data_IF_809275545831
#
_entry.id   IF_809275545831
#
_cell.length_a   1.000
_cell.length_b   1.000
_cell.length_c   1.000
_cell.angle_alpha   90.00
_cell.angle_beta   90.00
_cell.angle_gamma   90.00
#
_symmetry.space_group_name_H-M   'P 1'
#
loop_
_entity.id
_entity.type
_entity.pdbx_description
1 polymer ?
#
# COMPACT_ATOMS: atom_id res chain seq x y z
N UNK A 1 -34.14 27.06 15.01
CA UNK A 1 -34.17 25.55 15.11
C UNK A 1 -33.93 25.19 13.53
N UNK A 2 -34.82 24.80 12.78
CA UNK A 2 -34.38 24.53 11.45
C UNK A 2 -33.08 24.19 10.84
N UNK A 3 -32.84 25.50 10.82
CA UNK A 3 -30.89 26.10 10.26
C UNK A 3 -30.17 25.64 11.15
N UNK A 4 -30.22 25.06 12.48
CA UNK A 4 -29.23 24.52 12.97
C UNK A 4 -28.90 23.04 12.86
N UNK A 5 -30.14 22.55 13.05
CA UNK A 5 -30.60 21.16 12.30
C UNK A 5 -29.56 21.09 11.35
N UNK A 6 -30.03 21.54 10.16
CA UNK A 6 -29.19 21.62 8.88
C UNK A 6 -27.94 22.14 8.91
N UNK A 7 -27.51 22.68 9.71
CA UNK A 7 -25.58 23.15 10.34
C UNK A 7 -25.33 21.83 10.82
N UNK A 8 -26.03 21.00 11.70
CA UNK A 8 -25.34 19.54 11.90
C UNK A 8 -25.70 18.72 11.16
N UNK A 9 -26.37 18.56 10.57
CA UNK A 9 -26.13 17.86 9.49
C UNK A 9 -25.44 17.81 8.33
N UNK A 10 -24.82 18.87 8.40
CA UNK A 10 -23.89 19.36 6.99
C UNK A 10 -22.75 18.94 7.86
N UNK A 11 -22.64 19.34 9.14
CA UNK A 11 -20.99 18.89 9.81
C UNK A 11 -21.00 17.47 9.94
N UNK A 12 -22.06 16.98 10.11
CA UNK A 12 -22.01 15.50 9.87
C UNK A 12 -21.51 14.71 8.93
N UNK A 13 -21.95 15.02 8.18
CA UNK A 13 -21.81 14.62 6.57
C UNK A 13 -20.60 15.26 5.96
N UNK A 14 -19.92 16.00 6.38
CA UNK A 14 -18.22 16.49 6.73
C UNK A 14 -17.41 15.68 7.53
N UNK A 15 -18.01 15.07 8.48
CA UNK A 15 -17.06 14.33 9.38
C UNK A 15 -17.86 12.53 9.31
N UNK A 16 -18.11 12.69 7.96
CA UNK A 16 -18.44 11.47 8.03
C UNK A 16 -17.25 11.34 6.28
N UNK A 17 -16.53 11.90 5.76
CA UNK A 17 -15.42 11.45 5.41
C UNK A 17 -14.43 10.53 6.42
N UNK A 18 -14.83 9.40 6.50
CA UNK A 18 -14.07 8.77 6.74
C UNK A 18 -12.63 8.62 6.09
N UNK A 19 -11.77 9.21 6.12
CA UNK A 19 -10.55 9.55 5.32
C UNK A 19 -9.62 7.95 5.47
N UNK A 20 -9.17 7.50 4.42
CA UNK A 20 -8.13 6.18 4.08
C UNK A 20 -7.17 6.32 5.40
N UNK A 21 -7.54 5.52 6.13
CA UNK A 21 -6.53 5.38 7.55
C UNK A 21 -5.37 4.59 6.98
N UNK A 22 -4.63 5.51 6.73
CA UNK A 22 -2.88 4.46 5.97
C UNK A 22 -1.94 4.79 7.41
N UNK A 23 -1.80 5.30 8.28
CA UNK A 23 -0.65 5.44 8.95
C UNK A 23 -0.23 4.54 9.94
N UNK A 24 -1.34 3.14 10.08
CA UNK A 24 -0.67 1.56 10.94
C UNK A 24 0.70 1.02 9.18
N UNK A 25 -0.60 1.34 8.57
CA UNK A 25 0.60 0.58 7.45
C UNK A 25 1.34 1.15 7.26
N UNK A 26 1.64 2.87 7.23
CA UNK A 26 2.95 3.48 6.81
C UNK A 26 4.15 2.99 7.60
N UNK A 27 3.78 3.05 9.27
CA UNK A 27 4.45 2.60 10.55
C UNK A 27 5.06 1.16 10.65
N UNK A 28 3.77 0.47 9.93
CA UNK A 28 4.55 -1.14 9.43
C UNK A 28 5.12 -0.95 8.12
N UNK A 29 5.14 -0.56 6.96
CA UNK A 29 6.23 0.00 6.07
C UNK A 29 7.42 0.16 6.62
N UNK A 30 7.64 1.57 7.29
CA UNK A 30 8.57 2.41 7.64
C UNK A 30 9.32 1.05 8.69
N UNK A 31 8.69 0.09 9.40
CA UNK A 31 9.98 -0.69 10.39
C UNK A 31 9.88 -1.64 9.26
N UNK A 32 9.53 -2.57 8.58
CA UNK A 32 9.76 -3.60 7.30
C UNK A 32 11.45 -2.45 6.23
N UNK A 33 11.05 -1.86 6.07
CA UNK A 33 12.18 -1.01 5.35
C UNK A 33 13.41 -0.70 6.56
N UNK A 34 13.54 -0.38 7.45
CA UNK A 34 14.35 -0.78 8.18
C UNK A 34 15.25 -1.97 8.42
N UNK A 35 14.28 -3.01 8.45
CA UNK A 35 14.71 -4.26 8.80
C UNK A 35 15.20 -5.28 7.68
N UNK A 36 14.99 -4.94 5.88
CA UNK A 36 15.65 -5.31 5.15
C UNK A 36 17.13 -4.91 4.50
N UNK A 37 18.08 -5.83 4.58
CA UNK A 37 18.85 -5.61 3.65
C UNK A 37 18.66 -5.05 2.36
N UNK A 38 19.59 -3.89 1.83
CA UNK A 38 20.00 -3.82 0.44
C UNK A 38 19.90 -4.85 -0.81
N UNK A 39 19.61 -5.17 -1.93
CA UNK A 39 20.06 -6.31 -2.18
C UNK A 39 20.06 -6.69 -3.74
N UNK A 40 20.50 -7.10 -4.59
CA UNK A 40 20.95 -6.70 -6.25
C UNK A 40 19.48 -7.65 -6.64
N UNK A 41 18.71 -7.18 -7.62
CA UNK A 41 17.95 -8.75 -8.13
C UNK A 41 18.31 -9.05 -9.04
N UNK A 42 19.21 -9.70 -9.25
CA UNK A 42 20.16 -10.48 -10.51
C UNK A 42 19.22 -11.70 -10.71
N UNK A 43 18.33 -12.04 -11.83
CA UNK A 43 17.98 -12.89 -12.38
C UNK A 43 18.46 -14.31 -12.04
N UNK A 44 19.73 -14.70 -11.48
CA UNK A 44 19.98 -15.90 -11.18
C UNK A 44 20.61 -15.96 -9.54
N UNK A 45 19.99 -15.45 -8.71
CA UNK A 45 19.71 -15.22 -7.24
C UNK A 45 18.76 -15.05 -6.09
N UNK A 46 17.48 -16.10 -6.82
CA UNK A 46 16.50 -16.35 -6.60
C UNK A 46 16.50 -16.49 -4.44
N UNK A 47 17.27 -16.52 -4.03
CA UNK A 47 17.45 -16.84 -2.46
C UNK A 47 17.48 -16.05 -1.58
N UNK A 48 18.20 -15.10 -1.70
CA UNK A 48 18.04 -13.52 -0.65
C UNK A 48 17.57 -12.58 -0.89
N UNK A 49 17.14 -12.27 -2.35
CA UNK A 49 16.53 -11.03 -2.46
C UNK A 49 15.22 -11.43 -3.40
N UNK A 50 14.11 -10.97 -2.47
CA UNK A 50 12.63 -11.73 -2.89
C UNK A 50 12.25 -10.28 -4.23
N UNK A 51 12.74 -10.80 -5.42
CA UNK A 51 12.53 -10.42 -6.50
C UNK A 51 11.10 -10.01 -6.52
N UNK A 52 10.27 -9.02 -6.70
CA UNK A 52 8.84 -8.73 -6.71
C UNK A 52 8.36 -8.04 -8.33
N UNK A 53 7.29 -8.46 -8.91
CA UNK A 53 7.29 -7.60 -9.52
C UNK A 53 6.59 -6.30 -9.31
N UNK A 54 7.46 -5.32 -9.79
CA UNK A 54 7.22 -3.65 -8.56
C UNK A 54 6.24 -2.68 -9.54
N UNK A 55 5.23 -2.68 -8.93
CA UNK A 55 4.65 -1.14 -9.71
C UNK A 55 5.63 0.08 -10.17
N UNK A 56 6.01 0.30 -11.53
CA UNK A 56 7.29 1.33 -11.68
C UNK A 56 6.53 2.82 -10.71
N UNK A 57 5.52 3.36 -10.28
CA UNK A 57 5.12 3.62 -9.72
C UNK A 57 4.47 3.80 -8.30
N UNK A 58 4.17 4.91 -7.91
CA UNK A 58 3.57 5.43 -6.52
C UNK A 58 1.88 5.09 -6.69
N UNK A 59 2.01 3.89 -7.16
CA UNK A 59 0.09 3.62 -7.01
C UNK A 59 0.27 1.85 -6.56
N UNK A 60 -0.88 1.50 -6.04
CA UNK A 60 -1.20 0.18 -5.53
C UNK A 60 -1.94 -0.63 -7.02
N UNK A 61 -2.19 -0.12 -7.85
CA UNK A 61 -2.86 -0.77 -8.98
C UNK A 61 -2.24 -1.73 -9.42
N UNK A 62 -1.32 -2.25 -9.36
CA UNK A 62 0.13 -3.40 -9.48
C UNK A 62 -0.39 -4.72 -8.55
N UNK A 63 -1.12 -4.39 -7.44
CA UNK A 63 -1.31 -4.97 -5.95
C UNK A 63 -2.26 -6.29 -6.23
N UNK A 64 -3.40 -5.78 -7.06
CA UNK A 64 -4.61 -6.82 -8.05
C UNK A 64 -3.60 -7.82 -8.68
N UNK A 65 -3.00 -6.94 -9.42
CA UNK A 65 -2.55 -8.21 -10.70
C UNK A 65 -1.41 -9.32 -10.07
N UNK A 66 -0.79 -8.34 -9.41
CA UNK A 66 0.62 -9.55 -8.36
C UNK A 66 -0.06 -10.01 -7.15
N UNK A 67 -1.06 -10.28 -6.57
CA UNK A 67 -1.87 -10.54 -5.84
C UNK A 67 -1.04 -11.58 -4.92
N UNK A 68 -0.93 -12.85 -5.07
CA UNK A 68 -0.61 -14.06 -5.47
C UNK A 68 0.58 -14.30 -4.62
N UNK A 69 1.40 -13.56 -6.30
CA UNK A 69 3.07 -12.98 -5.74
C UNK A 69 3.43 -12.76 -4.06
N UNK A 70 2.56 -11.73 -4.19
CA UNK A 70 2.89 -10.23 -3.45
C UNK A 70 2.71 -10.91 -1.57
N UNK A 71 1.47 -11.94 -1.54
CA UNK A 71 1.75 -12.74 -0.80
C UNK A 71 2.58 -13.28 0.03
N UNK A 72 2.68 -14.42 -0.99
CA UNK A 72 4.21 -15.00 -1.28
C UNK A 72 5.36 -14.27 -0.46
N UNK A 73 5.31 -13.92 -1.12
CA UNK A 73 7.13 -12.72 -0.75
C UNK A 73 6.61 -12.07 0.83
N UNK A 74 5.74 -11.54 0.51
CA UNK A 74 5.49 -10.85 2.20
C UNK A 74 5.75 -11.57 3.11
N UNK A 75 5.25 -13.27 2.88
CA UNK A 75 4.72 -14.08 3.58
C UNK A 75 6.47 -14.54 4.17
N UNK A 76 7.49 -14.49 3.40
CA UNK A 76 8.71 -15.50 3.34
C UNK A 76 9.47 -13.90 4.94
N UNK A 77 9.06 -12.64 4.76
CA UNK A 77 9.64 -11.63 5.56
C UNK A 77 8.83 -11.65 7.22
N UNK A 78 8.38 -12.97 7.51
CA UNK A 78 7.77 -13.20 8.45
C UNK A 78 6.54 -12.94 9.00
N UNK A 79 5.85 -12.74 10.43
CA UNK A 79 4.95 -12.14 10.80
C UNK A 79 4.15 -10.35 10.02
N UNK A 80 5.11 -9.89 10.34
CA UNK A 80 5.15 -8.11 9.78
C UNK A 80 4.89 -8.10 8.05
N UNK A 81 5.19 -9.09 7.62
CA UNK A 81 5.19 -9.07 6.01
C UNK A 81 3.40 -9.48 5.70
N UNK A 82 3.02 -10.35 6.52
CA UNK A 82 1.56 -10.82 6.42
C UNK A 82 0.57 -9.97 6.99
N UNK A 83 1.31 -8.85 8.26
CA UNK A 83 0.30 -7.98 8.47
C UNK A 83 0.05 -6.51 7.49
N UNK A 84 1.29 -6.88 7.01
CA UNK A 84 1.22 -5.57 5.65
C UNK A 84 0.41 -6.27 4.79
N UNK A 85 0.61 -7.09 4.53
CA UNK A 85 -0.50 -7.80 2.93
C UNK A 85 -1.84 -7.27 3.56
N UNK A 86 -2.42 -7.82 4.65
CA UNK A 86 -3.95 -8.14 5.04
C UNK A 86 -4.04 -6.36 4.94
N UNK A 87 -3.06 -5.25 5.72
CA UNK A 87 -3.74 -3.84 5.44
C UNK A 87 -3.97 -3.70 4.23
N UNK A 88 -3.07 -4.10 3.15
CA UNK A 88 -3.19 -3.34 1.73
C UNK A 88 -4.32 -4.34 1.59
N UNK A 89 -4.38 -5.60 1.41
CA UNK A 89 -5.82 -6.22 1.68
C UNK A 89 -7.02 -5.16 2.00
N UNK A 90 -7.18 -4.62 3.36
CA UNK A 90 -8.19 -4.29 4.00
C UNK A 90 -8.46 -3.05 3.00
N UNK A 91 -7.33 -1.93 2.84
CA UNK A 91 -7.04 -0.33 1.92
C UNK A 91 -7.88 -0.91 0.37
N UNK A 92 -7.71 -2.15 -0.38
CA UNK A 92 -8.25 -2.42 -1.07
C UNK A 92 -9.41 -2.51 -1.42
N UNK A 93 -10.04 -3.04 -0.09
CA UNK A 93 -11.66 -3.45 -0.33
C UNK A 93 -12.06 -2.54 0.48
N UNK A 94 -11.80 -1.34 0.64
CA UNK A 94 -12.06 -0.16 1.60
C UNK A 94 -12.54 0.81 0.04
N UNK A 95 -13.68 0.83 -0.43
CA UNK A 95 -14.06 2.13 -1.32
C UNK A 95 -13.56 3.48 -1.14
N UNK A 96 -13.07 3.87 0.11
CA UNK A 96 -12.72 5.35 0.45
C UNK A 96 -11.01 5.20 0.17
N UNK A 97 -10.47 4.19 -0.01
CA UNK A 97 -9.07 3.89 -0.52
C UNK A 97 -8.70 3.91 -2.02
N UNK A 98 -9.86 3.71 -2.72
CA UNK A 98 -9.94 3.22 -4.30
C UNK A 98 -9.12 4.09 -4.62
N UNK A 99 -8.35 5.30 -4.77
CA UNK A 99 -7.29 6.29 -5.47
C UNK A 99 -6.18 5.52 -4.88
N UNK A 100 -5.58 4.99 -3.78
CA UNK A 100 -4.54 4.23 -4.03
C UNK A 100 -4.38 2.98 -5.10
N UNK A 101 -5.68 2.77 -5.91
CA UNK A 101 -5.51 1.47 -6.30
C UNK A 101 -6.08 1.69 -8.30
N UNK A 102 -6.40 2.82 -8.42
CA UNK A 102 -6.76 3.63 -9.42
C UNK A 102 -5.66 4.78 -10.51
N UNK A 103 -4.81 3.65 -10.19
CA UNK A 103 -3.86 4.54 -11.58
C UNK A 103 -4.31 4.32 -13.20
N UNK A 104 -3.60 5.24 -13.78
CA UNK A 104 -4.15 5.41 -15.31
C UNK A 104 -2.61 4.66 -15.73
N UNK A 105 -1.86 4.27 -15.26
CA UNK A 105 -0.28 3.81 -15.91
C UNK A 105 -0.60 2.09 -15.56
N UNK A 106 0.29 1.50 -17.06
CA UNK A 106 0.17 0.16 -16.75
C UNK A 106 1.13 -0.56 -15.98
N UNK A 107 0.39 -2.07 -15.11
CA UNK A 107 1.64 -2.75 -15.00
C UNK A 107 2.04 -3.25 -15.31
N UNK A 108 3.89 -2.86 -16.14
CA UNK A 108 4.41 -2.82 -16.51
C UNK A 108 6.09 -3.33 -15.57
N UNK A 109 5.90 -4.81 -15.09
CA UNK A 109 6.44 -5.15 -13.49
C UNK A 109 7.95 -5.19 -14.44
N UNK A 110 8.37 -4.08 -13.44
CA UNK A 110 9.91 -4.25 -13.30
C UNK A 110 10.51 -4.87 -12.66
N UNK A 111 11.46 -5.61 -12.64
CA UNK A 111 12.02 -6.83 -11.99
C UNK A 111 12.53 -5.80 -10.36
N UNK A 112 12.34 -5.72 -9.41
CA UNK A 112 12.72 -4.98 -8.35
C UNK A 112 12.68 -5.73 -7.00
N UNK A 113 13.26 -5.59 -5.90
CA UNK A 113 13.85 -5.67 -4.75
C UNK A 113 12.53 -5.36 -3.83
N UNK A 114 12.31 -6.85 -2.90
CA UNK A 114 11.23 -5.97 -1.50
C UNK A 114 11.39 -4.50 -0.95
N UNK A 115 12.79 -4.07 -1.03
CA UNK A 115 12.77 -2.79 -0.33
C UNK A 115 12.10 -1.64 -1.74
N UNK A 116 12.67 -2.15 -2.53
CA UNK A 116 11.69 -0.74 -3.83
C UNK A 116 10.27 -0.94 -4.04
N UNK A 117 9.95 -2.45 -3.18
CA UNK A 117 8.51 -2.34 -3.27
C UNK A 117 7.76 -1.25 -2.49
N UNK A 118 8.43 -1.74 -0.61
CA UNK A 118 8.05 -1.13 0.28
C UNK A 118 8.46 0.62 0.11
N UNK A 119 9.13 0.85 -0.51
CA UNK A 119 9.48 2.47 -0.91
C UNK A 119 8.13 2.92 -1.75
N UNK A 120 7.55 2.16 -2.59
CA UNK A 120 6.70 2.35 -3.51
C UNK A 120 5.44 2.70 -3.10
N UNK A 121 4.93 0.96 -2.13
CA UNK A 121 4.11 1.03 -1.14
C UNK A 121 3.76 2.63 -0.33
N UNK A 122 5.31 3.21 0.43
CA UNK A 122 5.03 4.12 1.59
C UNK A 122 4.79 5.51 0.59
N UNK A 123 5.61 5.58 -0.35
CA UNK A 123 5.22 6.39 -1.02
C UNK A 123 3.48 6.76 -2.07
N UNK A 124 3.02 5.83 -2.11
CA UNK A 124 1.67 5.79 -2.07
C UNK A 124 0.76 6.06 -1.04
N UNK A 125 0.96 5.62 0.06
CA UNK A 125 0.32 5.33 1.39
C UNK A 125 0.69 7.53 1.84
N UNK A 126 1.18 7.59 1.49
CA UNK A 126 2.11 9.16 1.98
C UNK A 126 1.18 10.13 1.27
N UNK A 127 1.02 9.64 0.08
CA UNK A 127 0.23 10.65 -0.99
C UNK A 127 -1.00 11.07 -0.46
N UNK A 128 -1.72 9.94 0.08
CA UNK A 128 -2.88 10.03 0.83
C UNK A 128 -3.12 10.64 2.31
N UNK A 129 -2.20 10.53 3.18
CA UNK A 129 -2.25 10.68 4.41
C UNK A 129 -2.49 12.58 4.41
N UNK A 130 -1.47 12.97 2.97
CA UNK A 130 -1.63 14.66 2.85
C UNK A 130 -2.84 15.67 2.17
N UNK A 131 -3.79 14.31 2.29
CA UNK A 131 -5.15 14.88 1.36
C UNK A 131 -6.23 14.95 2.02
#
# INVERSE_FOLDING_TARGET
MLLYILFSCLLLVVQARTICRVRETIDLTNTLLGKLEDCECNETNHNSCICLPIPNNACLTCFEKHNEEIEEKLSTIGSEGRRLYRSLQQLQNWKLCAPLFTCTETCDASPGNMMTFLTSVRAALQKLQHQ
#
